data_IF_207985677605
#
_entry.id   IF_207985677605
#
_cell.length_a   1.000
_cell.length_b   1.000
_cell.length_c   1.000
_cell.angle_alpha   90.00
_cell.angle_beta   90.00
_cell.angle_gamma   90.00
#
_symmetry.space_group_name_H-M   'P 1'
#
loop_
_entity.id
_entity.type
_entity.pdbx_description
1 polymer ?
#
# COMPACT_ATOMS: atom_id res chain seq x y z
N UNK A 1 -15.49 25.44 18.39
CA UNK A 1 -14.24 24.23 18.24
C UNK A 1 -12.64 24.65 17.88
N UNK A 2 -11.77 23.88 18.64
CA UNK A 2 -10.19 24.97 18.61
C UNK A 2 -9.58 25.25 17.15
N UNK A 3 -9.31 26.09 16.86
CA UNK A 3 -8.84 26.81 15.71
C UNK A 3 -7.68 25.58 15.40
N UNK A 4 -6.82 24.73 16.02
CA UNK A 4 -6.06 24.19 15.60
C UNK A 4 -6.59 22.96 15.56
N UNK A 5 -7.43 22.26 16.26
CA UNK A 5 -8.11 21.27 15.47
C UNK A 5 -8.90 21.03 13.99
N UNK A 6 -9.34 22.01 14.19
CA UNK A 6 -9.76 22.48 12.93
C UNK A 6 -8.78 22.28 11.57
N UNK A 7 -7.39 23.14 12.08
CA UNK A 7 -6.28 23.06 10.81
C UNK A 7 -5.52 21.01 10.73
N UNK A 8 -5.82 20.71 11.65
CA UNK A 8 -5.40 19.20 11.61
C UNK A 8 -6.41 18.66 11.42
N UNK A 9 -7.82 18.59 10.77
CA UNK A 9 -8.61 17.89 10.44
C UNK A 9 -8.31 18.38 8.80
N UNK A 10 -8.27 19.34 8.11
CA UNK A 10 -7.96 20.04 7.19
C UNK A 10 -6.78 19.33 6.55
N UNK A 11 -5.69 19.73 7.06
CA UNK A 11 -4.51 18.69 6.71
C UNK A 11 -4.52 17.30 6.61
N UNK A 12 -5.27 16.23 7.15
CA UNK A 12 -5.21 14.94 7.45
C UNK A 12 -5.98 15.21 5.75
N UNK A 13 -7.53 15.91 5.88
CA UNK A 13 -8.23 15.79 4.51
C UNK A 13 -6.99 15.60 3.11
N UNK A 14 -6.68 16.86 3.07
CA UNK A 14 -5.35 17.03 1.94
C UNK A 14 -4.66 16.32 1.83
N UNK A 15 -4.35 15.55 2.90
CA UNK A 15 -3.31 14.26 2.57
C UNK A 15 -3.87 12.97 2.04
N UNK A 16 -5.05 12.51 2.52
CA UNK A 16 -5.65 11.46 2.27
C UNK A 16 -6.61 11.95 0.74
N UNK A 17 -6.88 13.28 0.37
CA UNK A 17 -7.29 13.76 -0.97
C UNK A 17 -5.68 13.25 -2.08
N UNK A 18 -4.53 13.29 -1.76
CA UNK A 18 -3.16 13.49 -2.02
C UNK A 18 -2.70 12.19 -2.84
N UNK A 19 -2.85 11.47 -1.61
CA UNK A 19 -2.79 9.72 -1.40
C UNK A 19 -3.55 9.68 -2.60
N UNK A 20 -5.06 9.70 -2.38
CA UNK A 20 -6.03 8.65 -3.22
C UNK A 20 -5.61 8.72 -4.59
N UNK A 21 -4.95 9.75 -5.05
CA UNK A 21 -4.13 9.66 -6.76
C UNK A 21 -3.23 8.66 -6.72
N UNK A 22 -2.48 7.99 -5.49
CA UNK A 22 -1.75 6.67 -5.71
C UNK A 22 -2.21 5.31 -5.60
N UNK A 23 -3.56 5.72 -5.32
CA UNK A 23 -4.50 4.42 -4.86
C UNK A 23 -5.06 3.47 -5.51
N UNK A 24 -5.11 2.50 -6.14
CA UNK A 24 -5.91 1.87 -6.51
C UNK A 24 -6.26 0.03 -6.37
N UNK A 25 -7.51 0.04 -6.48
CA UNK A 25 -8.26 -1.01 -6.68
C UNK A 25 -7.89 -2.08 -7.27
N UNK A 26 -8.04 -3.29 -6.58
CA UNK A 26 -7.39 -4.42 -7.20
C UNK A 26 -8.84 -5.49 -7.14
N UNK A 27 -8.75 -6.42 -8.53
CA UNK A 27 -10.10 -7.50 -8.38
C UNK A 27 -9.77 -8.02 -9.41
N UNK A 28 -10.31 -9.16 -9.45
CA UNK A 28 -10.19 -10.45 -10.32
C UNK A 28 -11.79 -11.25 -10.72
N UNK A 29 -12.54 -9.71 -11.74
CA UNK A 29 -14.14 -9.62 -12.44
C UNK A 29 -14.49 -9.28 -11.57
N UNK A 30 -15.76 -9.21 -10.95
CA UNK A 30 -16.80 -9.43 -10.29
C UNK A 30 -16.52 -8.96 -8.62
N UNK A 31 -15.70 -8.74 -8.14
CA UNK A 31 -15.08 -9.01 -6.77
C UNK A 31 -14.06 -8.00 -6.84
N UNK A 32 -13.73 -6.62 -6.11
CA UNK A 32 -12.80 -6.36 -5.04
C UNK A 32 -12.03 -7.19 -4.40
N UNK A 33 -10.88 -7.42 -4.62
CA UNK A 33 -9.62 -7.87 -3.63
C UNK A 33 -9.34 -7.46 -2.95
N UNK A 34 -8.16 -6.41 -2.94
CA UNK A 34 -7.69 -5.13 -1.88
C UNK A 34 -7.64 -4.27 -2.67
N UNK A 35 -6.25 -3.97 -2.18
CA UNK A 35 -5.92 -2.25 -2.42
C UNK A 35 -4.30 -2.87 -3.39
N UNK A 36 -4.02 -1.68 -4.09
CA UNK A 36 -2.46 -1.50 -4.56
C UNK A 36 -2.18 0.33 -4.70
N UNK A 37 -1.10 0.53 -4.24
CA UNK A 37 -0.18 1.60 -4.31
C UNK A 37 0.68 1.34 -5.62
N UNK A 38 0.42 2.59 -6.22
CA UNK A 38 1.67 2.66 -7.35
C UNK A 38 2.87 3.38 -6.90
N UNK A 39 3.62 2.95 -6.95
CA UNK A 39 4.94 3.23 -6.73
C UNK A 39 5.72 3.80 -7.55
N UNK A 40 5.52 3.60 -9.39
CA UNK A 40 6.21 4.45 -9.82
C UNK A 40 5.76 5.22 -10.97
N UNK A 41 5.51 6.32 -11.28
CA UNK A 41 4.66 6.56 -12.72
C UNK A 41 4.39 5.51 -13.91
N UNK A 42 5.60 5.01 -14.36
CA UNK A 42 5.54 3.99 -15.42
C UNK A 42 4.50 2.55 -14.76
N UNK A 43 3.68 2.99 -14.13
CA UNK A 43 2.46 1.71 -13.76
C UNK A 43 2.83 0.86 -12.71
N UNK A 44 4.03 0.93 -12.24
CA UNK A 44 4.58 -0.22 -10.91
C UNK A 44 3.11 0.13 -9.81
N UNK A 45 3.33 -0.93 -9.40
CA UNK A 45 1.90 -1.04 -8.45
C UNK A 45 2.83 -2.22 -7.63
N UNK A 46 2.52 -1.35 -5.98
CA UNK A 46 2.76 -2.87 -4.90
C UNK A 46 1.34 -3.09 -4.24
N UNK A 47 1.58 -4.24 -3.72
CA UNK A 47 0.18 -4.90 -3.57
C UNK A 47 0.93 -6.11 -2.24
N UNK A 48 -0.27 -6.54 -1.36
CA UNK A 48 0.21 -7.57 -0.54
C UNK A 48 0.08 -9.35 -1.90
N UNK A 49 1.05 -10.44 -1.41
CA UNK A 49 1.22 -11.72 -2.42
C UNK A 49 -0.23 -11.98 -2.57
N UNK A 50 -1.14 -12.16 -0.69
CA UNK A 50 -2.43 -12.83 -0.94
C UNK A 50 -3.87 -11.68 -1.22
N UNK A 51 -3.55 -11.02 -1.41
CA UNK A 51 -4.42 -9.97 -2.74
C UNK A 51 -4.62 -10.59 -4.17
N UNK A 52 -2.96 -11.10 -4.51
CA UNK A 52 -3.04 -11.62 -5.81
C UNK A 52 -3.36 -13.34 -6.09
N UNK A 53 -4.80 -13.55 -6.97
CA UNK A 53 -5.57 -14.59 -7.28
C UNK A 53 -5.11 -14.85 -8.42
N UNK A 54 -4.97 -16.00 -8.85
CA UNK A 54 -5.31 -16.60 -10.08
C UNK A 54 -6.20 -16.05 -10.54
N UNK A 55 -6.15 -16.20 -12.07
CA UNK A 55 -7.25 -15.29 -12.90
C UNK A 55 -6.77 -13.68 -13.69
N UNK A 56 -7.52 -13.63 -14.37
CA UNK A 56 -7.54 -12.03 -15.00
C UNK A 56 -7.46 -11.14 -14.22
N UNK A 57 -6.26 -10.56 -13.30
CA UNK A 57 -6.33 -9.36 -12.57
C UNK A 57 -6.11 -8.06 -13.24
N UNK A 58 -7.10 -7.41 -12.60
CA UNK A 58 -7.26 -5.93 -13.32
C UNK A 58 -7.14 -4.97 -12.05
N UNK A 59 -6.55 -3.73 -12.41
CA UNK A 59 -6.48 -2.35 -11.52
C UNK A 59 -7.75 -1.54 -11.81
N UNK A 60 -8.26 -1.00 -10.97
CA UNK A 60 -9.14 0.14 -11.26
C UNK A 60 -8.37 1.80 -10.28
N UNK A 61 -7.89 2.95 -11.18
CA UNK A 61 -6.95 3.71 -11.48
C UNK A 61 -7.74 4.84 -10.36
N UNK A 62 -7.19 5.68 -10.03
CA UNK A 62 -8.02 6.53 -9.56
C UNK A 62 -8.98 7.63 -10.11
N UNK A 63 -8.85 7.92 -11.56
CA UNK A 63 -9.52 8.51 -12.93
C UNK A 63 -10.88 7.02 -12.78
N UNK A 64 -10.59 6.15 -12.53
CA UNK A 64 -11.97 5.60 -12.66
C UNK A 64 -11.80 4.11 -13.78
N UNK A 65 -10.77 4.27 -14.63
CA UNK A 65 -10.64 3.80 -15.67
C UNK A 65 -9.77 1.94 -14.61
N UNK A 66 -10.57 1.00 -15.43
CA UNK A 66 -10.00 -0.35 -15.19
C UNK A 66 -9.28 -0.86 -16.18
N UNK A 67 -7.82 -1.11 -15.74
CA UNK A 67 -7.13 -2.01 -16.80
C UNK A 67 -6.17 -3.54 -16.61
N UNK A 68 -5.71 -4.29 -17.01
CA UNK A 68 -5.34 -5.04 -17.32
C UNK A 68 -4.09 -5.22 -16.29
N UNK A 69 -3.43 -5.81 -14.41
CA UNK A 69 -2.53 -5.76 -14.51
C UNK A 69 -2.06 -7.50 -14.59
N UNK A 70 -0.34 -7.16 -14.40
CA UNK A 70 0.51 -8.07 -14.76
C UNK A 70 1.11 -8.29 -13.20
N UNK A 71 1.33 -9.67 -12.85
CA UNK A 71 2.12 -10.17 -11.82
C UNK A 71 3.54 -10.35 -12.45
N UNK A 72 4.54 -9.01 -11.50
CA UNK A 72 5.86 -9.08 -12.02
C UNK A 72 6.66 -10.19 -11.13
N UNK A 73 6.51 -9.69 -9.86
CA UNK A 73 7.27 -10.77 -8.72
C UNK A 73 6.36 -10.67 -7.73
N UNK A 74 6.52 -11.73 -6.63
CA UNK A 74 5.87 -12.23 -5.39
C UNK A 74 7.62 -12.74 -4.50
N UNK A 75 6.92 -12.15 -3.21
CA UNK A 75 7.62 -12.34 -2.18
C UNK A 75 6.74 -12.55 -0.84
N UNK A 76 6.59 -14.15 -1.06
CA UNK A 76 5.67 -15.06 0.08
C UNK A 76 6.18 -14.66 1.54
N UNK A 77 7.72 -14.79 1.85
CA UNK A 77 7.88 -14.32 3.02
C UNK A 77 7.40 -13.48 4.08
N UNK A 78 7.23 -12.17 2.84
CA UNK A 78 6.89 -10.80 3.25
C UNK A 78 5.51 -10.49 2.88
N UNK A 79 4.53 -11.46 1.80
CA UNK A 79 3.48 -10.95 1.97
C UNK A 79 3.45 -10.11 0.63
N UNK A 80 4.57 -9.63 0.11
CA UNK A 80 4.34 -8.76 -1.23
C UNK A 80 4.59 -9.33 -2.33
N UNK A 81 3.36 -8.16 -3.49
CA UNK A 81 4.05 -8.45 -4.86
C UNK A 81 3.74 -7.24 -5.25
N UNK A 82 4.79 -7.28 -6.51
CA UNK A 82 4.58 -6.41 -7.73
C UNK A 82 3.82 -6.64 -8.82
N UNK A 83 3.36 -5.65 -9.54
CA UNK A 83 2.73 -5.44 -10.88
C UNK A 83 2.54 -4.32 -11.46
N UNK A 84 2.38 -4.66 -13.13
CA UNK A 84 2.71 -3.34 -13.74
C UNK A 84 1.17 -3.69 -14.55
N UNK A 85 1.29 -2.16 -14.81
CA UNK A 85 -0.03 -1.79 -15.75
C UNK A 85 0.24 -0.93 -16.76
N UNK A 86 -0.35 -1.34 -17.90
CA UNK A 86 0.18 -0.30 -19.18
C UNK A 86 -0.11 1.15 -19.53
N UNK A 87 -0.14 1.88 -18.43
CA UNK A 87 -0.47 3.12 -18.37
C UNK A 87 0.74 4.04 -17.73
N UNK A 88 1.35 5.06 -18.23
CA UNK A 88 1.86 5.49 -17.95
C UNK A 88 1.68 7.36 -17.42
N UNK A 89 2.21 7.73 -16.39
CA UNK A 89 2.00 9.28 -15.96
C UNK A 89 0.85 9.17 -14.67
N UNK A 90 1.08 7.84 -14.22
CA UNK A 90 0.52 7.63 -12.68
C UNK A 90 0.67 8.66 -11.75
N UNK A 91 0.55 9.11 -10.83
CA UNK A 91 0.67 9.82 -10.11
C UNK A 91 1.35 8.46 -8.89
N UNK A 92 2.32 8.32 -8.90
CA UNK A 92 3.59 7.86 -7.34
C UNK A 92 3.76 8.23 -6.51
N UNK A 93 3.07 7.30 -5.22
CA UNK A 93 3.23 7.63 -3.64
C UNK A 93 4.79 7.92 -3.46
N UNK A 94 5.11 9.05 -2.51
CA UNK A 94 6.39 9.52 -2.48
C UNK A 94 7.10 8.27 -0.63
N UNK A 95 7.46 7.62 -1.06
CA UNK A 95 8.70 6.80 0.04
C UNK A 95 8.92 8.01 1.01
N UNK A 96 8.04 7.48 2.39
CA UNK A 96 9.14 8.02 3.72
C UNK A 96 10.54 7.69 3.75
N UNK A 97 11.42 8.87 3.81
CA UNK A 97 12.62 8.56 4.28
C UNK A 97 12.92 7.47 5.18
N UNK A 98 14.02 6.92 5.24
CA UNK A 98 14.35 5.83 6.46
C UNK A 98 14.45 7.00 8.05
N UNK A 99 13.03 7.09 8.33
CA UNK A 99 12.96 7.39 9.01
C UNK A 99 12.56 6.77 10.88
N UNK A 100 13.08 6.68 11.95
CA UNK A 100 12.23 6.08 13.43
C UNK A 100 10.99 6.18 13.53
N UNK A 101 10.40 5.39 12.58
CA UNK A 101 8.82 5.35 12.95
C UNK A 101 8.87 5.20 14.73
N UNK A 102 8.30 5.80 15.53
CA UNK A 102 8.20 6.04 16.74
C UNK A 102 6.84 5.40 17.72
N UNK A 103 6.91 5.21 18.42
CA UNK A 103 5.71 4.51 19.21
C UNK A 103 4.35 6.04 19.16
N UNK A 104 3.46 6.31 19.10
CA UNK A 104 2.54 7.69 19.09
C UNK A 104 2.86 8.65 18.04
N UNK A 105 3.60 8.13 16.80
CA UNK A 105 3.30 8.58 15.73
C UNK A 105 2.28 8.28 15.00
N UNK A 106 1.37 9.45 14.54
CA UNK A 106 -0.07 9.43 13.59
C UNK A 106 0.27 8.93 12.11
N UNK A 107 -0.80 8.33 11.72
CA UNK A 107 -0.76 7.42 10.62
C UNK A 107 -1.66 7.20 9.91
N UNK A 108 -1.98 7.07 8.69
CA UNK A 108 -3.56 7.38 7.65
C UNK A 108 -3.22 5.96 7.22
N UNK A 109 -4.15 4.64 7.59
CA UNK A 109 -4.39 3.81 6.88
C UNK A 109 -5.28 3.85 5.31
N UNK A 110 -5.08 3.77 4.23
CA UNK A 110 -6.22 3.84 3.25
C UNK A 110 -6.37 2.86 2.19
N UNK A 111 -7.03 2.28 1.76
CA UNK A 111 -8.02 0.97 0.80
C UNK A 111 -8.98 1.43 0.33
N UNK A 112 -9.71 0.57 0.19
CA UNK A 112 -11.23 -0.01 -0.46
C UNK A 112 -12.27 -0.95 0.11
N UNK A 113 -12.36 -0.55 1.42
CA UNK A 113 -13.18 -1.40 2.67
C UNK A 113 -14.22 -0.97 1.84
N UNK A 114 -14.95 -2.08 1.78
CA UNK A 114 -16.94 -2.64 0.87
C UNK A 114 -16.75 -2.06 -0.47
N UNK A 115 -15.89 -1.99 -1.27
CA UNK A 115 -16.29 -0.82 -1.89
C UNK A 115 -15.98 0.31 -1.75
N UNK A 116 -16.02 1.03 -0.65
CA UNK A 116 -15.85 2.57 -0.80
C UNK A 116 -14.67 2.55 -1.36
N UNK A 117 -14.45 3.44 -2.08
CA UNK A 117 -13.40 4.24 -2.94
C UNK A 117 -12.49 4.95 -1.69
N UNK A 118 -11.15 4.70 -1.39
CA UNK A 118 -10.17 5.41 -0.99
C UNK A 118 -10.60 5.98 0.06
N UNK A 119 -11.51 4.83 0.91
CA UNK A 119 -11.38 5.19 2.36
C UNK A 119 -10.15 5.11 3.33
N UNK A 120 -10.24 5.70 4.05
CA UNK A 120 -9.13 5.86 5.20
C UNK A 120 -9.75 5.34 6.75
N UNK A 121 -8.99 5.35 7.67
CA UNK A 121 -8.32 4.72 9.11
C UNK A 121 -7.21 5.73 9.56
N UNK A 122 -7.42 6.42 10.72
CA UNK A 122 -6.57 6.80 11.14
C UNK A 122 -6.15 6.65 12.44
N UNK A 123 -4.81 5.95 13.16
CA UNK A 123 -4.17 5.60 13.99
C UNK A 123 -3.37 6.17 14.71
N UNK A 124 -2.35 5.18 15.63
CA UNK A 124 -0.91 5.93 16.68
C UNK A 124 -0.06 4.46 16.22
N UNK A 125 1.28 4.68 15.29
CA UNK A 125 2.36 3.63 15.90
C UNK A 125 1.74 3.41 17.62
N UNK A 126 1.77 2.32 17.17
CA UNK A 126 2.14 1.08 18.97
C UNK A 126 3.56 1.00 19.04
N UNK A 127 3.88 0.11 17.98
CA UNK A 127 5.46 -0.22 17.83
C UNK A 127 6.18 -0.74 16.20
N UNK A 128 7.13 -0.62 16.28
CA UNK A 128 7.79 -1.53 14.94
C UNK A 128 8.90 -2.84 15.93
N UNK A 129 8.17 -3.95 15.00
CA UNK A 129 9.07 -5.13 15.53
C UNK A 129 8.04 -7.06 15.08
N UNK A 130 9.18 -7.90 15.51
CA UNK A 130 8.02 -9.32 15.37
C UNK A 130 6.58 -8.83 15.67
N UNK A 131 6.05 -9.40 15.10
CA UNK A 131 4.47 -10.36 15.14
C UNK A 131 4.05 -11.75 15.07
N UNK A 132 4.11 -11.93 16.66
CA UNK A 132 3.76 -13.39 16.47
C UNK A 132 2.03 -13.99 15.84
N UNK A 133 1.29 -12.90 15.69
CA UNK A 133 0.55 -13.62 14.99
C UNK A 133 0.41 -13.14 12.91
N UNK A 134 1.91 -13.04 12.90
CA UNK A 134 2.23 -12.94 11.24
C UNK A 134 2.70 -14.40 10.99
N UNK A 135 2.08 -15.48 10.48
CA UNK A 135 2.63 -16.56 9.40
C UNK A 135 3.87 -16.22 8.44
N UNK A 136 5.11 -17.16 8.79
CA UNK A 136 6.13 -17.35 8.05
C UNK A 136 7.06 -15.66 7.85
N UNK A 137 6.66 -14.77 8.77
CA UNK A 137 7.87 -13.51 8.59
C UNK A 137 8.40 -13.43 10.06
N UNK A 138 10.45 -13.80 9.86
CA UNK A 138 10.54 -13.33 11.04
C UNK A 138 11.31 -11.64 10.63
N UNK A 139 10.57 -11.00 9.98
CA UNK A 139 10.95 -9.63 10.17
C UNK A 139 10.14 -8.86 10.49
N UNK A 140 10.46 -7.69 10.72
CA UNK A 140 9.61 -6.44 11.66
C UNK A 140 8.67 -5.99 10.76
N UNK A 141 7.39 -5.60 11.54
CA UNK A 141 6.48 -5.28 11.67
C UNK A 141 5.82 -3.38 11.78
N UNK A 142 5.33 -2.94 11.25
CA UNK A 142 4.46 -1.87 11.87
C UNK A 142 3.02 -2.03 12.65
N UNK A 143 3.39 -2.35 13.68
CA UNK A 143 1.90 -2.14 14.55
C UNK A 143 1.37 -0.54 14.98
N UNK A 144 -0.14 -0.61 14.67
CA UNK A 144 -1.04 0.68 14.52
C UNK A 144 -1.93 0.91 15.02
N UNK A 145 -2.38 1.37 15.84
CA UNK A 145 -4.21 1.46 16.44
C UNK A 145 -4.85 1.69 15.40
N UNK A 146 -4.75 1.43 13.99
CA UNK A 146 -5.60 0.97 12.49
C UNK A 146 -6.30 0.33 12.87
N UNK A 147 -7.99 0.49 12.31
CA UNK A 147 -8.79 -0.69 12.01
C UNK A 147 -8.73 -1.04 10.78
N UNK A 148 -8.23 -1.87 10.41
CA UNK A 148 -8.38 -2.48 8.91
C UNK A 148 -8.94 -3.49 8.52
N UNK A 149 -9.52 -3.50 7.36
CA UNK A 149 -10.58 -4.13 6.67
C UNK A 149 -10.35 -5.22 5.26
N UNK A 150 -10.95 -6.32 5.16
CA UNK A 150 -10.84 -6.30 4.18
C UNK A 150 -10.89 -5.43 2.49
N UNK A 151 -10.17 -5.50 2.41
CA UNK A 151 -9.85 -4.14 1.08
C UNK A 151 -9.13 -2.96 1.52
N UNK A 152 -8.34 -2.69 2.14
CA UNK A 152 -6.93 -2.17 3.26
C UNK A 152 -5.92 -3.06 2.73
N UNK A 153 -5.86 -4.25 2.21
CA UNK A 153 -4.79 -4.72 2.29
C UNK A 153 -4.16 -4.48 0.94
N UNK A 154 -2.89 -4.46 0.97
CA UNK A 154 -2.23 -3.73 -0.37
C UNK A 154 -2.06 -2.20 -0.55
N UNK A 155 -2.76 -1.50 -0.02
CA UNK A 155 -3.51 -0.40 0.17
C UNK A 155 -1.57 0.29 1.50
N UNK A 156 -1.55 1.53 1.30
CA UNK A 156 -0.50 2.32 2.02
C UNK A 156 -0.94 2.55 3.46
N UNK A 157 0.07 2.77 4.45
CA UNK A 157 0.60 3.31 5.56
C UNK A 157 1.33 4.46 5.04
N UNK A 158 0.69 5.75 5.63
CA UNK A 158 1.24 6.94 5.71
C UNK A 158 1.07 7.89 6.76
N UNK A 159 2.63 8.73 6.99
CA UNK A 159 2.38 9.40 7.70
C UNK A 159 1.79 10.47 7.84
N UNK A 160 1.92 11.72 8.55
CA UNK A 160 1.19 13.00 8.59
C UNK A 160 1.41 14.00 7.46
N UNK A 161 2.62 13.60 7.00
CA UNK A 161 3.70 14.03 5.29
C UNK A 161 2.77 13.83 4.29
N UNK A 162 2.35 12.55 4.10
CA UNK A 162 1.56 11.65 3.09
C UNK A 162 2.40 10.82 2.73
N UNK A 163 3.52 10.45 3.45
CA UNK A 163 5.04 9.40 3.00
C UNK A 163 4.60 8.32 2.85
N UNK A 164 4.75 7.26 2.29
CA UNK A 164 4.32 5.64 2.36
C UNK A 164 5.35 5.40 3.28
N UNK A 165 5.02 5.24 4.58
CA UNK A 165 5.78 4.54 5.88
C UNK A 165 5.90 2.48 5.97
N UNK A 166 4.51 2.24 4.95
CA UNK A 166 4.43 0.75 5.07
C UNK A 166 3.29 0.50 3.76
N UNK A 167 3.24 -1.02 3.89
CA UNK A 167 1.89 -1.63 3.29
C UNK A 167 1.06 -2.65 4.22
N UNK A 168 -0.32 -1.51 4.47
CA UNK A 168 -1.15 -2.03 5.25
C UNK A 168 -1.52 -4.02 4.69
N UNK A 169 -1.91 -5.13 6.15
CA UNK A 169 -1.73 -6.33 5.39
C UNK A 169 -3.04 -6.69 6.32
N UNK A 170 -2.83 -6.96 7.67
CA UNK A 170 -4.24 -7.87 8.39
C UNK A 170 -4.05 -7.22 9.69
N UNK A 171 -5.19 -7.59 10.26
CA UNK A 171 -5.02 -7.20 11.87
C UNK A 171 -4.75 -8.02 12.43
N UNK A 172 -4.18 -7.83 13.36
CA UNK A 172 -3.41 -8.70 14.68
C UNK A 172 -4.07 -8.63 16.55
N UNK A 173 -5.08 -9.45 16.26
CA UNK A 173 -5.94 -8.97 17.14
C UNK A 173 -6.83 -7.67 17.17
N UNK A 174 -8.11 -7.03 17.88
CA UNK A 174 -9.32 -6.29 17.29
C UNK A 174 -8.86 -5.11 16.98
N UNK A 175 -7.64 -4.32 17.64
CA UNK A 175 -7.33 -3.05 17.08
C UNK A 175 -5.96 -2.99 16.89
N UNK A 176 -5.24 -3.60 16.52
CA UNK A 176 -3.87 -3.78 15.89
C UNK A 176 -3.57 -4.11 14.55
N UNK A 177 -3.82 -3.16 13.55
CA UNK A 177 -3.14 -3.12 12.24
C UNK A 177 -1.69 -3.51 12.22
N UNK A 178 -1.43 -4.40 11.46
CA UNK A 178 -0.34 -4.53 10.69
C UNK A 178 -0.02 -3.91 9.61
N UNK A 179 1.36 -3.75 9.48
CA UNK A 179 1.90 -2.98 7.88
C UNK A 179 3.16 -3.54 7.44
N UNK A 180 3.71 -3.87 6.50
CA UNK A 180 5.03 -4.53 5.88
C UNK A 180 5.87 -2.82 5.98
N UNK A 181 6.66 -2.98 6.45
CA UNK A 181 7.81 -1.75 6.51
C UNK A 181 8.07 -1.23 5.11
N UNK A 182 7.92 -0.10 5.20
CA UNK A 182 8.65 0.62 3.53
C UNK A 182 10.02 0.41 2.86
N UNK A 183 10.94 -0.06 3.76
CA UNK A 183 12.53 -0.43 3.79
C UNK A 183 12.24 -2.01 3.00
N UNK A 184 11.12 -2.90 3.16
CA UNK A 184 10.94 -4.06 3.12
C UNK A 184 10.59 -4.18 1.38
N UNK A 185 9.47 -3.19 1.21
CA UNK A 185 9.36 -3.12 0.06
C UNK A 185 10.37 -2.64 -0.89
N UNK A 186 10.92 -1.08 -0.46
CA UNK A 186 12.41 -0.96 -1.05
C UNK A 186 13.26 -2.07 -1.53
N UNK A 187 13.43 -3.03 -0.46
CA UNK A 187 14.09 -4.10 -0.57
C UNK A 187 13.86 -5.20 -1.52
N UNK A 188 12.32 -5.52 -2.09
CA UNK A 188 11.81 -6.36 -3.47
C UNK A 188 12.05 -5.40 -4.16
N UNK A 189 11.62 -4.50 -4.25
CA UNK A 189 12.24 -3.39 -5.64
C UNK A 189 13.64 -3.15 -6.15
N UNK A 190 14.32 -3.28 -5.12
CA UNK A 190 15.87 -3.30 -5.75
C UNK A 190 15.97 -4.51 -6.42
N UNK A 191 15.38 -6.17 -6.00
CA UNK A 191 15.59 -7.40 -6.43
C UNK A 191 15.19 -6.95 -7.53
N UNK A 192 13.84 -7.08 -7.65
CA UNK A 192 13.25 -6.88 -9.25
C UNK A 192 14.07 -5.86 -9.95
N UNK A 193 14.80 -4.58 -9.61
CA UNK A 193 14.96 -3.63 -10.70
C UNK A 193 16.48 -4.38 -11.23
N UNK A 194 17.22 -5.40 -10.55
CA UNK A 194 18.83 -5.95 -10.98
C UNK A 194 18.77 -7.26 -11.61
N UNK A 195 17.35 -8.26 -11.33
CA UNK A 195 16.77 -9.04 -12.39
C UNK A 195 16.24 -9.09 -13.21
N UNK A 196 15.95 -7.40 -14.05
CA UNK A 196 15.13 -7.02 -15.40
C UNK A 196 16.63 -6.40 -15.82
N UNK A 197 17.79 -6.52 -15.06
CA UNK A 197 18.64 -5.89 -16.22
C UNK A 197 19.17 -4.52 -16.45
N UNK A 198 18.64 -3.54 -15.28
CA UNK A 198 19.09 -2.25 -15.26
C UNK A 198 18.76 -0.72 -15.97
N UNK A 199 18.00 -1.71 -17.11
CA UNK A 199 16.87 -0.54 -17.96
C UNK A 199 16.10 -0.65 -17.24
N UNK A 200 15.55 0.79 -16.73
CA UNK A 200 14.71 2.26 -15.55
C UNK A 200 13.54 2.09 -16.82
N UNK A 201 13.26 0.85 -17.24
CA UNK A 201 11.53 0.89 -17.62
C UNK A 201 10.77 -0.46 -17.29
N UNK A 202 9.80 -0.53 -16.73
CA UNK A 202 8.90 -2.17 -16.25
C UNK A 202 8.04 -1.84 -17.71
N UNK A 203 8.81 -2.55 -19.01
CA UNK A 203 7.87 -3.15 -20.01
C UNK A 203 7.30 -3.72 -19.78
N UNK A 204 5.97 -3.56 -20.07
CA UNK A 204 4.23 -4.60 -19.86
C UNK A 204 4.97 -5.34 -20.88
N UNK A 205 5.53 -6.72 -21.21
CA UNK A 205 5.73 -7.38 -22.71
C UNK A 205 4.12 -7.88 -22.77
N UNK A 206 3.99 -6.93 -24.30
CA UNK A 206 3.16 -7.09 -25.03
C UNK A 206 3.16 -8.28 -25.74
N UNK A 207 2.21 -9.58 -25.47
CA UNK A 207 2.31 -10.41 -26.00
C UNK A 207 0.83 -10.92 -26.05
#
# INVERSE_FOLDING_TARGET
MSRVLQQMSDAMADIVEHIRLSLVQLHNGRRGMGAGTVWHPDGLIVTNAHVVRPGALQATLADRRTVPAQLIATDTDHDLAVLSVAVPGLTAITPAEPCTLQAGHWVLALGHPWGVAGAVTAGVVIGVGASPEAPHNQGEWIHASVHLRPGHSGGPLVDVYGHVVGINTMMAGPDVGLAIPVSVVQGLLRQVREWRGGEGRYKADSN
#
